data_IF_645659789417
#
_entry.id   IF_645659789417
#
_cell.length_a   1.000
_cell.length_b   1.000
_cell.length_c   1.000
_cell.angle_alpha   90.00
_cell.angle_beta   90.00
_cell.angle_gamma   90.00
#
_symmetry.space_group_name_H-M   'P 1'
#
loop_
_entity.id
_entity.type
_entity.pdbx_description
1 polymer ?
#
# COMPACT_ATOMS: atom_id res chain seq x y z
N UNK A 1 -37.97 -13.37 -9.29
CA UNK A 1 -36.45 -13.10 -9.43
C UNK A 1 -35.59 -12.52 -8.55
N UNK A 2 -34.83 -12.54 -7.88
CA UNK A 2 -34.05 -11.87 -6.18
C UNK A 2 -32.72 -12.62 -6.50
N UNK A 3 -31.89 -11.63 -7.63
CA UNK A 3 -30.88 -11.81 -7.26
C UNK A 3 -29.60 -11.82 -6.45
N UNK A 4 -30.21 -11.11 -5.35
CA UNK A 4 -29.45 -11.42 -4.17
C UNK A 4 -29.63 -12.17 -3.41
N UNK A 5 -31.09 -12.83 -3.18
CA UNK A 5 -31.90 -13.56 -2.16
C UNK A 5 -30.96 -14.89 -2.43
N UNK A 6 -30.85 -14.98 -3.81
CA UNK A 6 -30.33 -16.59 -4.52
C UNK A 6 -28.98 -16.33 -4.97
N UNK A 7 -27.71 -15.79 -4.52
CA UNK A 7 -26.52 -15.23 -4.76
C UNK A 7 -25.80 -16.76 -4.01
N UNK A 8 -25.59 -17.60 -5.14
CA UNK A 8 -24.81 -18.79 -5.02
C UNK A 8 -23.66 -18.25 -3.73
N UNK A 9 -22.67 -17.45 -4.13
CA UNK A 9 -21.72 -16.56 -3.20
C UNK A 9 -22.08 -16.80 -1.84
N UNK A 10 -23.25 -15.97 -1.18
CA UNK A 10 -23.58 -15.98 0.23
C UNK A 10 -24.57 -16.73 0.53
N UNK A 11 -25.25 -17.23 -0.31
CA UNK A 11 -26.78 -18.25 -0.12
C UNK A 11 -26.92 -19.16 -0.63
N UNK A 12 -25.62 -20.61 -0.78
CA UNK A 12 -25.60 -21.48 -1.62
C UNK A 12 -26.61 -22.42 -1.72
N UNK A 13 -27.09 -22.41 -0.15
CA UNK A 13 -28.02 -23.66 -0.28
C UNK A 13 -29.63 -23.03 -0.70
N UNK A 14 -29.72 -21.47 -0.91
CA UNK A 14 -31.33 -20.60 -1.12
C UNK A 14 -30.84 -21.28 -2.95
N UNK A 15 -29.36 -20.82 -3.56
CA UNK A 15 -29.42 -20.93 -4.52
C UNK A 15 -29.56 -22.32 -5.43
N UNK A 16 -29.06 -23.56 -4.53
CA UNK A 16 -29.36 -24.80 -4.84
C UNK A 16 -30.71 -25.25 -4.75
N UNK A 17 -31.20 -24.54 -3.64
CA UNK A 17 -32.86 -25.09 -3.78
C UNK A 17 -33.45 -24.14 -5.06
N UNK A 18 -33.35 -22.95 -5.48
CA UNK A 18 -33.75 -22.35 -6.37
C UNK A 18 -33.44 -23.30 -7.69
N UNK A 19 -32.38 -23.86 -7.90
CA UNK A 19 -31.82 -24.81 -9.13
C UNK A 19 -32.88 -25.57 -9.41
N UNK A 20 -33.05 -26.56 -8.24
CA UNK A 20 -34.20 -27.69 -8.06
C UNK A 20 -35.66 -27.27 -8.51
N UNK A 21 -35.86 -26.34 -8.17
CA UNK A 21 -37.27 -25.73 -8.44
C UNK A 21 -37.17 -25.54 -10.05
N UNK A 22 -35.82 -24.57 -10.71
CA UNK A 22 -36.26 -24.49 -12.03
C UNK A 22 -36.08 -25.77 -12.86
N UNK A 23 -35.12 -26.93 -12.56
CA UNK A 23 -35.06 -28.20 -13.03
C UNK A 23 -36.60 -29.09 -13.48
N UNK A 24 -36.79 -28.77 -12.05
CA UNK A 24 -38.35 -29.46 -11.87
C UNK A 24 -39.74 -28.76 -13.03
N UNK A 25 -39.39 -27.25 -13.08
CA UNK A 25 -40.17 -26.66 -14.11
C UNK A 25 -39.83 -26.82 -15.46
N UNK A 26 -38.44 -27.45 -15.58
CA UNK A 26 -37.93 -27.88 -16.98
C UNK A 26 -38.55 -29.26 -17.49
N UNK A 27 -38.60 -29.88 -16.60
CA UNK A 27 -39.26 -31.35 -16.61
C UNK A 27 -41.21 -31.09 -16.93
N UNK A 28 -41.41 -29.95 -16.43
CA UNK A 28 -42.94 -30.44 -16.40
C UNK A 28 -43.13 -29.53 -17.42
N UNK A 29 -42.25 -28.86 -18.61
CA UNK A 29 -42.82 -27.77 -19.73
C UNK A 29 -41.84 -28.98 -21.08
N UNK A 30 -41.19 -30.21 -20.58
CA UNK A 30 -41.05 -30.95 -21.59
C UNK A 30 -39.40 -30.38 -21.83
N UNK A 31 -39.01 -29.07 -21.46
CA UNK A 31 -37.52 -28.93 -21.65
C UNK A 31 -36.46 -29.48 -21.48
N UNK A 32 -36.67 -30.60 -20.51
CA UNK A 32 -35.56 -31.95 -19.88
C UNK A 32 -36.47 -32.96 -19.66
N UNK A 33 -36.06 -34.38 -19.96
CA UNK A 33 -36.21 -35.48 -19.40
C UNK A 33 -35.86 -35.54 -17.63
N UNK A 34 -36.60 -36.42 -17.26
CA UNK A 34 -36.44 -36.59 -15.60
C UNK A 34 -34.33 -36.80 -15.48
N UNK A 35 -34.58 -37.99 -16.35
CA UNK A 35 -32.71 -38.36 -15.93
C UNK A 35 -31.80 -37.09 -16.55
N UNK A 36 -32.79 -35.79 -17.45
CA UNK A 36 -31.68 -35.10 -17.23
C UNK A 36 -31.20 -33.86 -16.42
N UNK A 37 -32.44 -34.15 -15.76
CA UNK A 37 -32.83 -32.90 -14.65
C UNK A 37 -32.29 -33.98 -13.60
N UNK A 38 -32.19 -35.46 -13.22
CA UNK A 38 -31.64 -35.72 -11.86
C UNK A 38 -30.07 -35.76 -12.30
N UNK A 39 -30.12 -35.49 -13.56
CA UNK A 39 -28.02 -35.72 -13.65
C UNK A 39 -27.52 -34.08 -13.39
N UNK A 40 -28.12 -32.75 -13.93
CA UNK A 40 -28.13 -31.98 -13.79
C UNK A 40 -28.13 -31.66 -12.40
N UNK A 41 -28.76 -31.97 -11.94
CA UNK A 41 -29.23 -31.60 -9.92
C UNK A 41 -27.87 -32.75 -9.19
N UNK A 42 -27.33 -33.51 -9.74
CA UNK A 42 -25.82 -34.16 -9.24
C UNK A 42 -24.35 -33.33 -9.53
N UNK A 43 -24.50 -32.74 -10.22
CA UNK A 43 -23.75 -31.59 -10.49
C UNK A 43 -22.89 -31.13 -9.50
N UNK A 44 -21.63 -31.47 -9.22
CA UNK A 44 -21.25 -30.55 -8.25
C UNK A 44 -20.86 -28.77 -8.84
N UNK A 45 -21.53 -28.36 -8.86
CA UNK A 45 -21.53 -26.81 -9.06
C UNK A 45 -20.63 -25.80 -7.49
N UNK A 46 -20.57 -26.38 -6.95
CA UNK A 46 -19.98 -25.59 -5.58
C UNK A 46 -18.49 -25.42 -5.92
N UNK A 47 -17.75 -26.81 -6.41
CA UNK A 47 -16.55 -26.91 -6.75
C UNK A 47 -16.17 -26.08 -8.30
N UNK A 48 -17.14 -25.79 -9.08
CA UNK A 48 -17.21 -25.35 -10.40
C UNK A 48 -17.43 -23.73 -9.97
N UNK A 49 -17.84 -23.07 -8.87
CA UNK A 49 -18.04 -21.83 -8.92
C UNK A 49 -16.75 -20.96 -8.58
N UNK A 50 -16.55 -20.08 -9.77
CA UNK A 50 -15.18 -19.59 -10.24
C UNK A 50 -15.97 -18.08 -9.26
N UNK A 51 -15.45 -18.40 -8.04
CA UNK A 51 -15.63 -16.91 -7.33
C UNK A 51 -14.58 -15.86 -7.68
N UNK A 52 -14.49 -14.52 -8.69
CA UNK A 52 -13.22 -13.86 -8.89
C UNK A 52 -13.24 -13.15 -7.42
N UNK A 53 -11.62 -13.65 -7.17
CA UNK A 53 -11.01 -13.27 -5.98
C UNK A 53 -11.20 -11.69 -5.15
N UNK A 54 -11.63 -11.28 -4.73
CA UNK A 54 -11.59 -9.83 -4.12
C UNK A 54 -10.50 -9.07 -3.83
N UNK A 55 -10.18 -7.87 -3.96
CA UNK A 55 -9.05 -7.53 -3.74
C UNK A 55 -7.97 -8.10 -2.34
N UNK A 56 -8.87 -8.48 -1.45
CA UNK A 56 -8.48 -8.82 -0.12
C UNK A 56 -7.94 -10.41 -0.80
N UNK A 57 -7.85 -11.06 -1.65
CA UNK A 57 -7.53 -12.35 -1.97
C UNK A 57 -5.95 -11.98 -3.17
N UNK A 58 -6.06 -11.10 -3.25
CA UNK A 58 -5.05 -11.01 -4.16
C UNK A 58 -3.41 -10.66 -3.47
N UNK A 59 -2.27 -10.99 -4.23
CA UNK A 59 -0.86 -11.31 -3.69
C UNK A 59 -0.30 -9.75 -3.25
N UNK A 60 -1.26 -8.65 -3.80
CA UNK A 60 -0.63 -7.30 -3.30
C UNK A 60 -2.56 -6.77 -3.09
N UNK A 61 -2.86 -6.90 -2.18
CA UNK A 61 -4.53 -6.12 -2.35
C UNK A 61 -3.87 -4.63 -2.00
N UNK A 62 -3.12 -4.21 -1.46
CA UNK A 62 -3.41 -2.47 -1.13
C UNK A 62 -2.98 -1.90 -2.80
N UNK A 63 -2.07 -2.69 -3.24
CA UNK A 63 -1.81 -1.87 -4.90
C UNK A 63 -3.13 -2.46 -5.91
N UNK A 64 -3.48 -3.16 -5.66
CA UNK A 64 -5.18 -3.71 -6.79
C UNK A 64 -5.73 -2.58 -5.93
N UNK A 65 -5.99 -2.71 -4.56
CA UNK A 65 -6.82 -1.12 -4.11
C UNK A 65 -6.77 0.25 -5.02
N UNK A 66 -5.94 0.21 -4.86
CA UNK A 66 -5.44 1.99 -5.59
C UNK A 66 -5.48 2.23 -7.16
N UNK A 67 -5.07 0.53 -7.93
CA UNK A 67 -5.20 0.88 -9.41
C UNK A 67 -6.78 0.85 -9.46
N UNK A 68 -7.76 0.27 -8.67
CA UNK A 68 -8.76 -0.06 -9.29
C UNK A 68 -9.37 1.31 -8.85
N UNK A 69 -9.50 2.32 -7.49
CA UNK A 69 -9.57 3.43 -7.38
C UNK A 69 -8.76 4.02 -8.69
N UNK A 70 -7.96 4.44 -9.37
CA UNK A 70 -7.40 5.27 -10.26
C UNK A 70 -8.53 4.71 -12.05
N UNK A 71 -9.10 3.24 -12.21
CA UNK A 71 -9.26 3.00 -13.24
C UNK A 71 -11.00 3.77 -12.93
N UNK A 72 -11.56 3.36 -11.71
CA UNK A 72 -12.78 4.05 -11.23
C UNK A 72 -12.50 5.63 -11.88
N UNK A 73 -11.51 6.31 -11.32
CA UNK A 73 -11.57 7.79 -11.78
C UNK A 73 -11.94 8.24 -13.17
N UNK A 74 -10.81 6.74 -14.09
CA UNK A 74 -10.80 6.93 -15.47
C UNK A 74 -11.73 6.34 -16.26
N UNK A 75 -12.29 5.52 -16.25
CA UNK A 75 -13.49 4.79 -16.58
C UNK A 75 -14.36 5.14 -16.00
N UNK A 76 -15.17 5.56 -14.91
CA UNK A 76 -15.96 5.39 -14.45
C UNK A 76 -16.08 3.88 -13.63
N UNK A 77 -16.83 4.02 -12.80
CA UNK A 77 -17.10 2.82 -11.99
C UNK A 77 -17.51 1.67 -12.48
N UNK A 78 -19.22 2.32 -13.07
CA UNK A 78 -19.59 1.46 -14.15
C UNK A 78 -18.80 0.65 -15.09
N UNK A 79 -17.60 0.93 -15.48
CA UNK A 79 -16.78 0.75 -16.56
C UNK A 79 -16.44 -0.54 -15.79
N UNK A 80 -15.87 0.03 -14.81
CA UNK A 80 -14.83 -0.70 -13.92
C UNK A 80 -15.83 -2.52 -13.21
N UNK A 81 -16.98 -2.28 -13.02
CA UNK A 81 -17.47 -3.53 -12.20
C UNK A 81 -18.06 -4.01 -13.52
N UNK A 82 -18.66 -3.35 -14.64
CA UNK A 82 -19.32 -4.29 -16.06
C UNK A 82 -17.88 -5.44 -16.23
N UNK A 83 -16.46 -4.99 -15.94
CA UNK A 83 -15.38 -6.05 -16.61
C UNK A 83 -14.99 -6.09 -17.96
N UNK A 84 -14.44 -6.64 -18.29
CA UNK A 84 -13.56 -6.75 -19.85
C UNK A 84 -12.77 -5.95 -19.80
N UNK A 85 -12.33 -5.29 -19.02
CA UNK A 85 -10.89 -4.80 -18.71
C UNK A 85 -9.74 -5.56 -18.41
N UNK A 86 -8.65 -5.83 -19.47
CA UNK A 86 -7.26 -6.55 -19.05
C UNK A 86 -6.45 -5.43 -18.56
N UNK A 87 -5.59 -5.44 -17.26
CA UNK A 87 -5.05 -4.48 -16.78
C UNK A 87 -3.38 -5.10 -16.47
N UNK A 88 -2.76 -4.43 -17.70
CA UNK A 88 -1.23 -5.24 -17.31
C UNK A 88 -0.33 -3.91 -16.30
N UNK A 89 0.40 -4.43 -15.06
CA UNK A 89 0.78 -3.27 -14.25
C UNK A 89 2.55 -3.65 -14.25
N UNK A 90 2.80 -2.37 -13.41
CA UNK A 90 4.70 -3.08 -13.37
C UNK A 90 5.12 -3.21 -12.10
N UNK A 91 4.22 -4.01 -11.77
CA UNK A 91 3.98 -5.34 -9.96
C UNK A 91 5.17 -6.33 -10.53
N UNK A 92 5.82 -6.53 -9.64
CA UNK A 92 6.65 -7.58 -9.51
C UNK A 92 6.37 -8.24 -8.63
N UNK A 93 5.63 -9.66 -9.03
CA UNK A 93 5.30 -9.97 -7.83
C UNK A 93 6.17 -11.04 -6.71
N UNK A 94 7.28 -11.26 -7.20
CA UNK A 94 8.52 -11.93 -6.59
C UNK A 94 9.21 -10.79 -5.63
N UNK A 95 9.28 -9.63 -5.89
CA UNK A 95 9.72 -8.43 -5.07
C UNK A 95 8.53 -8.02 -3.97
N UNK A 96 7.52 -8.05 -4.76
CA UNK A 96 6.21 -7.70 -3.54
C UNK A 96 6.07 -8.80 -2.38
N UNK A 97 6.48 -9.89 -2.64
CA UNK A 97 6.37 -10.94 -1.59
C UNK A 97 7.42 -10.86 -0.66
N UNK A 98 8.83 -10.06 -1.57
CA UNK A 98 9.98 -10.08 -0.40
C UNK A 98 9.52 -8.78 0.71
N UNK A 99 8.88 -7.71 -0.04
CA UNK A 99 8.21 -6.52 0.58
C UNK A 99 7.28 -6.99 1.54
N UNK A 100 6.55 -7.80 1.43
CA UNK A 100 5.54 -8.18 2.14
C UNK A 100 6.20 -8.88 3.70
N UNK A 101 7.00 -10.26 3.07
CA UNK A 101 7.82 -10.46 4.44
C UNK A 101 8.60 -9.70 5.48
N UNK A 102 9.07 -8.62 5.17
CA UNK A 102 10.04 -7.46 5.53
C UNK A 102 9.43 -6.79 6.05
N UNK A 103 8.36 -6.11 5.50
CA UNK A 103 7.27 -5.71 6.53
C UNK A 103 6.52 -6.18 7.71
N UNK A 104 6.20 -7.35 7.35
CA UNK A 104 5.28 -8.10 8.61
C UNK A 104 6.99 -8.58 9.72
N UNK A 105 8.09 -9.34 9.23
CA UNK A 105 8.72 -9.42 10.12
C UNK A 105 9.21 -8.32 10.81
N UNK A 106 9.95 -7.13 10.02
CA UNK A 106 10.28 -5.98 10.59
C UNK A 106 8.87 -5.33 12.17
N UNK A 107 7.67 -5.54 11.76
CA UNK A 107 6.76 -4.96 13.19
C UNK A 107 6.67 -6.17 14.07
N UNK A 108 7.45 -7.38 13.64
CA UNK A 108 7.06 -8.68 14.50
C UNK A 108 8.62 -8.18 15.27
N UNK A 109 9.45 -7.99 15.12
CA UNK A 109 10.70 -7.90 15.87
C UNK A 109 10.95 -6.53 16.59
N UNK A 110 9.81 -5.22 16.16
CA UNK A 110 9.72 -4.06 16.95
C UNK A 110 8.22 -4.62 17.66
N UNK A 111 7.80 -5.16 17.69
CA UNK A 111 6.34 -5.42 18.94
C UNK A 111 6.34 -5.40 20.41
N UNK A 112 7.95 -5.52 20.58
CA UNK A 112 7.88 -5.07 21.76
C UNK A 112 8.16 -3.09 22.25
N UNK A 113 8.10 -2.92 21.18
CA UNK A 113 7.79 -1.40 21.25
C UNK A 113 6.79 -0.78 21.16
N UNK A 114 5.59 -1.65 20.98
CA UNK A 114 4.25 -1.20 20.37
C UNK A 114 4.37 -1.08 19.05
N UNK A 115 5.22 -1.55 18.32
CA UNK A 115 4.33 -1.45 17.06
C UNK A 115 4.18 -2.01 16.45
N UNK A 116 2.65 -2.10 15.47
CA UNK A 116 1.62 -2.79 15.14
C UNK A 116 1.68 -2.99 13.57
N UNK A 117 1.74 -1.97 12.92
CA UNK A 117 1.76 -1.85 11.41
C UNK A 117 3.14 -1.26 10.91
N UNK A 118 3.36 -1.25 9.50
CA UNK A 118 4.88 -0.35 8.82
C UNK A 118 4.24 -0.54 7.46
N UNK A 119 4.72 0.32 6.63
CA UNK A 119 4.34 0.35 5.06
C UNK A 119 6.15 0.34 4.21
N UNK A 120 5.82 -0.37 2.67
CA UNK A 120 7.04 -0.18 2.10
C UNK A 120 6.70 -0.18 0.64
N UNK A 121 7.24 0.75 -0.08
CA UNK A 121 6.73 1.64 -1.70
C UNK A 121 8.71 1.05 -1.77
N UNK A 122 8.71 0.36 -3.03
CA UNK A 122 9.67 -0.36 -4.38
C UNK A 122 9.43 0.75 -5.18
N UNK A 123 10.09 1.31 -5.80
CA UNK A 123 9.53 2.10 -7.76
C UNK A 123 11.55 2.28 -7.87
N UNK A 124 10.85 2.01 -9.26
CA UNK A 124 12.37 2.21 -10.27
C UNK A 124 12.67 3.57 -10.03
N UNK A 125 13.78 4.31 -10.39
CA UNK A 125 14.20 5.28 -9.90
C UNK A 125 14.47 6.45 -11.36
N UNK A 126 14.58 5.65 -12.05
CA UNK A 126 14.64 6.55 -13.54
C UNK A 126 12.81 6.28 -14.17
N UNK A 127 12.62 5.21 -14.13
CA UNK A 127 10.72 5.67 -14.66
C UNK A 127 10.26 6.03 -13.85
N UNK A 128 10.31 5.32 -12.51
CA UNK A 128 8.80 5.59 -11.35
C UNK A 128 7.69 4.65 -11.25
N UNK A 129 8.27 3.58 -12.21
CA UNK A 129 7.55 2.32 -12.21
C UNK A 129 7.38 1.85 -10.67
N UNK A 130 6.27 1.58 -10.00
CA UNK A 130 5.71 0.82 -8.69
C UNK A 130 6.61 -0.90 -9.08
N UNK A 131 7.03 -1.15 -8.43
CA UNK A 131 7.46 -2.82 -8.08
C UNK A 131 7.13 -3.99 -7.44
N UNK A 132 6.60 -2.91 -5.96
CA UNK A 132 6.27 -3.36 -5.02
C UNK A 132 5.73 -2.49 -4.16
N UNK A 133 4.00 -2.99 -3.30
CA UNK A 133 3.36 -2.12 -2.77
C UNK A 133 3.22 -2.54 -1.02
N UNK A 134 3.06 -2.17 -0.54
CA UNK A 134 2.77 -2.74 0.59
C UNK A 134 2.42 -1.32 2.04
N UNK A 135 0.61 -0.91 1.70
CA UNK A 135 0.66 -0.18 2.71
C UNK A 135 0.36 -0.81 4.40
N UNK A 136 0.58 -1.90 5.02
CA UNK A 136 0.51 -2.48 6.10
C UNK A 136 1.09 -3.63 5.98
N UNK A 137 0.84 -4.55 7.49
CA UNK A 137 2.04 -5.54 7.67
C UNK A 137 1.15 -6.90 7.67
N UNK A 138 -0.96 -6.82 7.81
CA UNK A 138 -1.51 -7.40 7.40
C UNK A 138 -2.83 -6.72 6.73
N UNK A 139 -3.05 -6.97 5.98
CA UNK A 139 -4.59 -6.62 4.71
C UNK A 139 -5.48 -7.04 5.64
N UNK A 140 -5.41 -8.11 5.95
CA UNK A 140 -7.06 -8.61 6.30
C UNK A 140 -6.69 -8.66 8.27
N UNK A 141 -6.26 -7.86 8.67
CA UNK A 141 -6.04 -7.93 9.97
C UNK A 141 -6.69 -6.32 10.31
N UNK A 142 -7.87 -6.32 11.07
CA UNK A 142 -8.71 -5.03 11.54
C UNK A 142 -8.26 -4.52 12.35
N UNK A 143 -7.82 -5.51 13.36
CA UNK A 143 -6.76 -4.75 14.78
C UNK A 143 -6.28 -3.57 14.39
N UNK A 144 -4.75 -3.99 13.33
CA UNK A 144 -4.00 -3.04 13.13
C UNK A 144 -4.59 -2.29 12.03
N UNK A 145 -5.78 -2.07 12.10
CA UNK A 145 -6.01 -0.99 10.47
C UNK A 145 -5.80 -1.48 9.57
N UNK A 146 -5.55 -3.53 9.06
CA UNK A 146 -4.95 -3.93 7.82
C UNK A 146 -5.38 -2.97 6.40
N UNK A 147 -6.67 -2.97 6.29
CA UNK A 147 -6.75 -2.07 4.80
C UNK A 147 -6.68 -0.84 4.97
N UNK A 148 -6.00 -0.24 5.84
CA UNK A 148 -5.34 1.55 5.69
C UNK A 148 -3.92 1.23 4.89
N UNK A 149 -4.28 1.91 4.08
CA UNK A 149 -2.69 2.00 3.13
C UNK A 149 -1.88 3.52 3.79
N UNK A 150 -0.78 2.67 4.40
CA UNK A 150 -0.01 3.88 4.75
C UNK A 150 1.21 4.45 4.03
N UNK A 151 1.07 3.31 3.15
CA UNK A 151 1.89 4.29 1.95
C UNK A 151 1.37 5.71 1.68
N UNK A 152 0.13 5.80 1.09
CA UNK A 152 -0.87 7.21 0.95
C UNK A 152 -0.81 8.10 2.25
N UNK A 153 -0.49 7.50 3.72
CA UNK A 153 -1.17 8.54 5.00
C UNK A 153 0.09 9.51 4.39
N UNK A 154 -0.13 10.93 4.98
CA UNK A 154 0.49 11.59 5.56
C UNK A 154 1.04 11.80 6.51
N UNK A 155 2.59 11.79 6.41
CA UNK A 155 3.37 11.60 7.50
C UNK A 155 4.22 12.71 7.29
N UNK A 156 4.95 13.32 9.24
CA UNK A 156 5.98 14.00 8.76
C UNK A 156 7.28 12.69 8.39
N UNK A 157 8.43 13.35 7.60
CA UNK A 157 9.29 12.50 7.37
C UNK A 157 10.60 12.72 8.21
N UNK A 158 10.43 13.66 8.79
CA UNK A 158 11.31 13.79 10.13
C UNK A 158 13.15 13.93 9.14
N UNK A 159 14.19 13.51 9.75
CA UNK A 159 15.01 13.29 9.06
C UNK A 159 15.45 13.28 7.88
N UNK A 160 14.88 12.39 7.33
CA UNK A 160 14.61 11.45 5.80
C UNK A 160 14.51 13.03 5.15
N UNK A 161 14.06 14.48 5.39
CA UNK A 161 14.05 15.03 4.46
C UNK A 161 15.26 15.93 4.42
N UNK A 162 16.00 16.14 5.52
CA UNK A 162 17.35 16.91 5.36
C UNK A 162 18.10 16.70 3.71
N UNK A 163 18.37 15.59 3.42
CA UNK A 163 19.00 14.95 1.51
C UNK A 163 18.49 16.45 0.80
N UNK A 164 17.43 16.18 0.84
CA UNK A 164 16.58 17.56 -0.30
C UNK A 164 17.20 19.20 0.70
N UNK A 165 17.20 19.57 1.57
CA UNK A 165 17.58 20.62 2.23
C UNK A 165 19.04 20.71 2.04
N UNK A 166 20.16 19.70 1.90
CA UNK A 166 21.24 20.16 1.72
C UNK A 166 21.52 20.17 -0.09
N UNK A 167 20.42 19.38 -0.77
CA UNK A 167 20.57 18.98 -2.33
C UNK A 167 20.60 21.03 -2.46
N UNK A 168 19.31 20.99 -2.56
CA UNK A 168 19.40 22.72 -2.38
C UNK A 168 20.09 23.45 -2.27
N UNK A 169 20.80 23.77 -1.34
CA UNK A 169 21.85 24.23 -0.89
C UNK A 169 22.88 24.51 -2.02
N UNK A 170 23.31 22.65 -2.12
CA UNK A 170 24.56 22.88 -2.60
C UNK A 170 24.09 23.39 -4.58
N UNK A 171 22.73 22.81 -4.68
CA UNK A 171 22.39 23.20 -6.02
C UNK A 171 22.98 24.81 -6.27
N UNK A 172 22.19 25.60 -5.56
CA UNK A 172 22.15 26.78 -5.20
C UNK A 172 23.87 27.31 -5.12
N UNK A 173 24.52 26.51 -4.75
CA UNK A 173 26.06 27.57 -4.73
C UNK A 173 26.44 28.11 -3.10
N UNK A 174 25.22 27.63 -2.28
CA UNK A 174 25.67 27.95 -1.16
C UNK A 174 26.23 27.33 0.03
N UNK A 175 26.59 25.96 -0.18
CA UNK A 175 27.49 25.26 0.72
C UNK A 175 28.40 24.37 -0.55
N UNK A 176 29.39 23.69 -0.25
CA UNK A 176 29.85 22.99 -0.48
C UNK A 176 30.08 21.44 0.59
N UNK A 177 30.52 20.17 0.07
CA UNK A 177 30.69 19.39 1.10
C UNK A 177 31.89 19.95 2.03
N UNK A 178 32.64 20.15 1.74
CA UNK A 178 33.72 20.89 2.79
C UNK A 178 33.42 21.70 3.59
N UNK A 179 32.44 22.39 2.94
CA UNK A 179 31.49 23.92 4.13
C UNK A 179 31.67 23.41 5.34
N UNK A 180 32.14 24.21 6.33
CA UNK A 180 31.90 24.27 7.90
C UNK A 180 30.74 24.65 8.24
N UNK A 181 30.29 23.83 9.33
CA UNK A 181 28.77 24.28 9.68
C UNK A 181 29.08 24.28 11.29
N UNK A 182 28.42 24.85 12.02
CA UNK A 182 28.18 24.96 13.72
C UNK A 182 27.39 24.19 14.33
N UNK A 183 27.99 23.42 15.06
CA UNK A 183 27.22 22.01 15.48
C UNK A 183 27.14 22.76 16.88
N UNK A 184 26.31 23.59 17.22
CA UNK A 184 26.11 24.31 18.20
C UNK A 184 24.59 24.95 18.70
N UNK A 185 24.78 24.91 20.10
CA UNK A 185 22.94 25.03 20.70
C UNK A 185 23.08 27.14 19.94
N UNK A 186 21.94 27.13 18.95
CA UNK A 186 22.22 27.94 18.32
C UNK A 186 20.55 29.02 18.02
N UNK A 187 20.17 30.03 18.56
CA UNK A 187 19.19 30.70 18.06
C UNK A 187 18.79 31.37 16.95
N UNK A 188 17.86 30.73 16.05
CA UNK A 188 17.28 30.55 14.54
C UNK A 188 16.30 31.79 14.45
N UNK A 189 16.62 33.30 15.27
CA UNK A 189 15.18 33.85 15.04
C UNK A 189 13.68 33.38 16.14
N UNK A 190 14.65 32.73 17.22
CA UNK A 190 12.71 32.42 18.57
C UNK A 190 13.17 30.91 18.23
N UNK A 191 13.70 30.36 16.77
CA UNK A 191 13.69 28.54 16.65
C UNK A 191 15.25 28.31 17.71
N UNK A 192 15.01 27.67 18.58
CA UNK A 192 16.62 26.47 19.12
C UNK A 192 16.37 25.38 18.94
N UNK A 193 16.87 24.76 17.70
CA UNK A 193 16.41 23.14 17.43
C UNK A 193 17.59 23.03 18.50
N UNK A 194 17.10 21.31 19.10
CA UNK A 194 18.02 20.35 19.86
C UNK A 194 18.65 19.15 18.46
N UNK A 195 19.92 18.58 19.04
CA UNK A 195 19.71 17.01 18.53
C UNK A 195 19.50 16.18 19.14
N UNK A 196 19.41 15.00 18.50
CA UNK A 196 18.72 13.77 18.87
C UNK A 196 19.74 13.78 20.15
N UNK A 197 20.66 13.95 20.45
CA UNK A 197 21.28 13.74 21.75
C UNK A 197 21.79 14.38 22.53
N UNK A 198 20.85 15.35 22.11
CA UNK A 198 21.15 16.54 23.52
C UNK A 198 22.41 17.28 23.34
N UNK A 199 23.65 16.77 22.65
CA UNK A 199 24.98 17.66 22.12
C UNK A 199 25.08 18.13 20.83
N UNK A 200 26.70 18.74 21.13
CA UNK A 200 26.99 19.10 19.70
C UNK A 200 28.37 18.81 19.10
N UNK A 201 28.54 18.86 18.14
CA UNK A 201 29.47 18.12 17.55
C UNK A 201 30.50 19.20 17.21
N UNK A 202 29.95 20.63 17.53
CA UNK A 202 31.81 21.93 17.13
C UNK A 202 31.09 22.25 15.61
N UNK A 203 32.91 22.32 15.31
CA UNK A 203 33.03 22.78 13.91
C UNK A 203 32.82 21.26 12.73
N UNK A 204 31.96 20.94 12.07
CA UNK A 204 31.66 19.78 11.42
C UNK A 204 31.80 20.28 10.18
N UNK A 205 32.21 19.70 9.00
CA UNK A 205 31.53 19.51 7.49
C UNK A 205 30.46 19.11 7.03
N UNK A 206 29.72 19.87 6.40
CA UNK A 206 28.27 19.26 5.83
C UNK A 206 28.21 18.05 5.24
N UNK A 207 29.37 17.50 4.99
CA UNK A 207 29.22 16.25 4.53
C UNK A 207 28.97 15.15 5.85
N UNK A 208 30.01 15.85 6.72
CA UNK A 208 29.70 15.09 8.82
C UNK A 208 28.42 15.49 8.65
N UNK A 209 27.97 16.57 8.65
CA UNK A 209 26.46 16.99 9.07
C UNK A 209 24.99 16.26 9.00
N UNK A 210 25.31 15.63 7.41
CA UNK A 210 24.23 15.08 6.66
C UNK A 210 24.40 13.60 7.21
N UNK A 211 25.69 13.30 7.24
CA UNK A 211 25.54 11.69 7.47
C UNK A 211 25.35 11.36 9.19
N UNK A 212 25.80 12.27 9.75
CA UNK A 212 24.71 12.09 11.56
C UNK A 212 24.19 12.73 11.28
N UNK A 213 23.27 12.73 10.41
CA UNK A 213 22.07 13.62 10.42
C UNK A 213 21.47 14.36 11.87
N UNK A 214 22.71 15.47 11.61
CA UNK A 214 22.62 16.90 12.56
C UNK A 214 21.15 17.63 12.06
N UNK A 215 20.65 18.28 12.94
CA UNK A 215 19.21 19.17 12.99
C UNK A 215 20.16 20.40 13.09
N UNK A 216 20.90 20.77 13.97
CA UNK A 216 21.14 22.10 14.30
C UNK A 216 22.21 22.90 12.94
N UNK A 217 22.78 21.69 12.24
CA UNK A 217 23.54 22.13 10.85
C UNK A 217 22.64 22.43 9.58
N UNK A 218 21.37 21.27 9.99
CA UNK A 218 20.57 21.06 8.95
C UNK A 218 20.02 22.18 8.59
N UNK A 219 19.20 23.36 9.93
CA UNK A 219 18.96 24.43 10.23
C UNK A 219 19.71 25.31 9.15
N UNK A 220 20.95 25.68 9.46
CA UNK A 220 21.94 27.00 9.21
C UNK A 220 21.65 26.40 7.49
N UNK A 221 21.75 25.32 6.93
CA UNK A 221 21.94 24.65 5.89
C UNK A 221 20.51 25.70 5.11
N UNK A 222 19.44 24.85 5.37
CA UNK A 222 18.03 25.59 4.99
C UNK A 222 18.15 27.24 4.99
N UNK A 223 18.57 27.96 6.52
CA UNK A 223 18.71 29.30 6.55
C UNK A 223 19.36 30.48 5.76
N UNK A 224 20.55 29.33 5.13
CA UNK A 224 21.41 30.38 4.44
C UNK A 224 21.96 31.18 5.32
N UNK A 225 23.36 31.01 5.88
CA UNK A 225 24.60 32.33 6.41
C UNK A 225 23.69 33.32 6.31
N UNK A 226 22.99 34.06 7.87
CA UNK A 226 23.16 35.61 6.96
C UNK A 226 24.84 36.05 7.91
N UNK A 227 25.15 36.78 6.77
CA UNK A 227 26.40 37.21 7.30
C UNK A 227 25.94 38.39 7.88
#
# INVERSE_FOLDING_TARGET
QAPAAYDPKVHYDLAHQRQLYVLSGMVSTGALTSEQADKAAGEDVKSELQIQSTARQSKAPHFVDHVLVDLEKLFGSAAVQQGGIVVRTTLDLDLQQVAAAAVANGVQDLSRFNVNNSSLLAADPKTGEVRAWVGSADYGNDAIGGQFDVVLSPRQPGSSFKPYVYEAALRDHKITWATILHDRLTNFNGYMPRDFDNGGMGDIKASTAILYSRNIPAVQVGHGDQK
#
